data_IF_035663331236
#
_entry.id   IF_035663331236
#
_cell.length_a   1.000
_cell.length_b   1.000
_cell.length_c   1.000
_cell.angle_alpha   90.00
_cell.angle_beta   90.00
_cell.angle_gamma   90.00
#
_symmetry.space_group_name_H-M   'P 1'
#
loop_
_entity.id
_entity.type
_entity.pdbx_description
1 polymer ?
#
# COMPACT_ATOMS: atom_id res chain seq x y z
N UNK A 1 9.49 -8.84 8.49
CA UNK A 1 8.08 -8.61 7.63
C UNK A 1 8.02 -6.77 8.76
N UNK A 2 7.82 -5.97 7.68
CA UNK A 2 6.91 -5.10 8.13
C UNK A 2 5.36 -4.43 7.51
N UNK A 3 4.55 -4.19 8.54
CA UNK A 3 3.04 -4.37 8.45
C UNK A 3 2.38 -2.98 8.49
N UNK A 4 2.09 -2.23 7.56
CA UNK A 4 0.84 -0.98 7.45
C UNK A 4 -0.14 -1.12 7.52
N UNK A 5 -0.84 -0.29 8.68
CA UNK A 5 -2.37 -0.79 8.29
C UNK A 5 -3.11 0.54 8.08
N UNK A 6 -3.69 0.57 7.31
CA UNK A 6 -4.34 1.58 7.08
C UNK A 6 -5.95 2.12 7.60
N UNK A 7 -6.15 2.29 8.65
CA UNK A 7 -7.16 2.10 9.43
C UNK A 7 -8.58 2.89 8.29
N UNK A 8 -8.23 3.66 7.73
CA UNK A 8 -9.50 4.77 7.11
C UNK A 8 -9.73 4.21 5.81
N UNK A 9 -9.04 2.75 5.41
CA UNK A 9 -9.63 2.14 4.04
C UNK A 9 -9.72 1.00 3.86
N UNK A 10 -8.89 0.15 5.34
CA UNK A 10 -9.44 -1.13 5.81
C UNK A 10 -8.62 -2.46 5.13
N UNK A 11 -7.20 -1.46 4.62
CA UNK A 11 -6.45 -2.31 3.80
C UNK A 11 -4.95 -2.53 5.07
N UNK A 12 -4.28 -3.36 4.20
CA UNK A 12 -2.93 -3.55 5.31
C UNK A 12 -1.50 -4.09 3.93
N UNK A 13 -0.57 -3.18 4.10
CA UNK A 13 0.61 -3.05 3.03
C UNK A 13 2.10 -4.08 4.10
N UNK A 14 1.99 -5.04 3.28
CA UNK A 14 3.21 -6.38 3.78
C UNK A 14 4.11 -5.72 3.33
N UNK A 15 5.36 -5.74 3.68
CA UNK A 15 6.73 -5.29 2.89
C UNK A 15 7.83 -6.53 3.64
N UNK A 16 8.20 -7.94 2.93
CA UNK A 16 9.17 -8.34 3.38
C UNK A 16 10.74 -8.28 3.20
N UNK A 17 11.17 -8.27 3.52
CA UNK A 17 12.61 -7.31 4.09
C UNK A 17 13.50 -7.97 4.89
N UNK A 18 14.63 -8.29 4.88
CA UNK A 18 15.73 -9.14 5.59
C UNK A 18 16.09 -7.68 6.41
N UNK A 19 16.25 -6.56 6.77
CA UNK A 19 16.50 -5.40 7.84
C UNK A 19 15.13 -4.62 7.93
N UNK A 20 14.38 -4.40 9.44
CA UNK A 20 13.84 -3.32 9.42
C UNK A 20 14.18 -1.69 9.44
N UNK A 21 13.89 -0.57 8.54
CA UNK A 21 14.52 0.39 9.05
C UNK A 21 13.44 1.32 8.72
N UNK A 22 13.55 2.88 8.90
CA UNK A 22 12.81 3.80 9.20
C UNK A 22 12.71 3.92 7.38
N UNK A 23 13.78 4.06 6.63
CA UNK A 23 13.76 4.36 4.99
C UNK A 23 12.59 3.44 4.67
N UNK A 24 12.05 1.84 4.87
CA UNK A 24 11.12 1.33 4.13
C UNK A 24 9.93 1.86 4.79
N UNK A 25 9.86 2.11 6.09
CA UNK A 25 8.68 2.82 6.91
C UNK A 25 8.25 4.25 6.41
N UNK A 26 8.87 4.73 5.57
CA UNK A 26 8.24 6.05 4.69
C UNK A 26 8.32 5.68 3.47
N UNK A 27 9.08 4.67 3.14
CA UNK A 27 8.59 4.00 1.49
C UNK A 27 7.38 3.92 1.92
N UNK A 28 6.94 2.69 2.34
CA UNK A 28 5.80 2.52 2.57
C UNK A 28 4.79 3.49 3.15
N UNK A 29 4.49 4.41 3.55
CA UNK A 29 3.48 5.62 3.74
C UNK A 29 3.81 6.67 2.49
N UNK A 30 4.89 6.44 1.56
CA UNK A 30 4.45 7.29 0.61
C UNK A 30 3.69 6.83 -0.40
N UNK A 31 4.45 5.20 -0.64
CA UNK A 31 3.17 4.19 -0.99
C UNK A 31 1.77 4.33 -0.62
N UNK A 32 1.42 4.40 0.38
CA UNK A 32 0.16 4.14 1.10
C UNK A 32 -0.15 5.54 0.83
N UNK A 33 -0.06 6.76 0.95
CA UNK A 33 -0.52 8.23 0.31
C UNK A 33 -0.94 8.35 -0.90
N UNK A 34 -0.17 7.48 -2.08
CA UNK A 34 -0.30 7.85 -3.13
C UNK A 34 -1.63 6.80 -3.71
N UNK A 35 -1.61 5.65 -3.06
CA UNK A 35 -2.56 4.69 -3.54
C UNK A 35 -3.94 5.11 -2.96
N UNK A 36 -4.10 5.38 -2.15
CA UNK A 36 -5.12 5.87 -1.06
C UNK A 36 -5.80 7.47 -1.75
N UNK A 37 -4.83 8.24 -2.30
CA UNK A 37 -5.13 8.88 -3.47
C UNK A 37 -5.73 8.59 -4.78
N UNK A 38 -5.27 8.11 -5.21
CA UNK A 38 -5.58 7.49 -6.97
C UNK A 38 -6.36 6.39 -6.84
N UNK A 39 -7.03 5.99 -5.72
CA UNK A 39 -8.11 4.67 -5.93
C UNK A 39 -9.20 5.07 -5.03
N UNK A 40 -8.93 6.16 -3.85
CA UNK A 40 -10.14 7.05 -2.90
C UNK A 40 -11.61 6.29 -3.20
N UNK A 41 -11.71 6.72 -4.42
CA UNK A 41 -13.48 6.13 -4.46
C UNK A 41 -13.59 4.69 -4.73
N UNK A 42 -13.03 3.77 -5.43
CA UNK A 42 -12.64 2.40 -5.21
C UNK A 42 -12.50 2.05 -3.69
N UNK A 43 -11.95 2.38 -2.94
CA UNK A 43 -11.67 1.96 -1.35
C UNK A 43 -12.74 2.57 -0.78
N UNK A 44 -13.52 3.67 -1.25
CA UNK A 44 -14.36 4.28 -0.10
C UNK A 44 -15.48 2.89 -0.78
N UNK A 45 -15.79 2.54 -1.95
CA UNK A 45 -17.00 1.86 -2.54
C UNK A 45 -16.39 0.04 -1.32
N UNK A 46 -15.47 -0.40 -1.82
CA UNK A 46 -14.62 -1.02 -0.71
C UNK A 46 -14.82 -1.40 0.74
N UNK A 47 -15.29 -0.03 1.09
CA UNK A 47 -14.87 -0.56 2.60
C UNK A 47 -16.62 -0.60 3.27
N UNK A 48 -17.62 -0.01 2.62
CA UNK A 48 -18.78 -0.03 3.16
C UNK A 48 -19.00 -2.20 2.87
N UNK A 49 -18.33 -2.89 2.19
CA UNK A 49 -18.88 -4.54 1.66
C UNK A 49 -17.90 -4.88 3.06
N UNK A 50 -16.79 -4.45 3.76
CA UNK A 50 -16.08 -5.25 4.87
C UNK A 50 -14.88 -5.81 3.97
N UNK A 51 -14.54 -5.92 2.50
CA UNK A 51 -13.68 -6.89 1.99
C UNK A 51 -12.29 -6.68 2.33
N UNK A 52 -11.72 -7.97 1.88
CA UNK A 52 -10.21 -7.67 2.19
C UNK A 52 -9.67 -7.66 0.41
N UNK A 53 -8.99 -6.23 0.74
CA UNK A 53 -8.34 -5.56 0.22
C UNK A 53 -6.91 -5.94 -0.73
N UNK A 54 -7.34 -6.60 -2.04
CA UNK A 54 -5.47 -6.81 -2.56
C UNK A 54 -5.07 -6.00 -3.71
N UNK A 55 -4.26 -5.44 -2.80
CA UNK A 55 -4.05 -4.08 -3.71
C UNK A 55 -3.20 -4.60 -5.23
N UNK A 56 -2.55 -5.95 -5.14
CA UNK A 56 -2.49 -6.26 -6.70
C UNK A 56 -3.52 -6.17 -7.59
N UNK A 57 -4.42 -5.84 -7.34
CA UNK A 57 -5.72 -6.12 -8.38
C UNK A 57 -5.71 -4.82 -8.94
N UNK A 58 -5.50 -4.28 -8.06
CA UNK A 58 -5.61 -2.58 -9.06
C UNK A 58 -4.61 -2.08 -10.02
N UNK A 59 -4.98 -1.60 -11.01
CA UNK A 59 -4.71 -1.27 -12.53
C UNK A 59 -3.70 -0.59 -12.06
N UNK A 60 -2.62 -0.22 -12.23
CA UNK A 60 -1.23 0.94 -12.17
C UNK A 60 -0.58 0.51 -10.61
N UNK A 61 -0.86 -0.56 -9.74
CA UNK A 61 -0.07 -1.36 -8.44
C UNK A 61 1.35 -1.46 -8.31
N UNK A 62 2.07 -2.40 -9.73
CA UNK A 62 3.15 -2.49 -10.14
C UNK A 62 3.52 -1.66 -10.18
N UNK A 63 3.25 -0.43 -11.12
CA UNK A 63 4.03 0.92 -11.41
C UNK A 63 4.46 1.60 -10.05
N UNK A 64 3.43 2.04 -9.40
CA UNK A 64 3.57 2.50 -7.60
C UNK A 64 5.01 1.88 -7.19
N UNK A 65 4.44 0.33 -6.78
CA UNK A 65 5.59 -0.41 -6.47
C UNK A 65 6.98 -0.18 -7.09
N UNK A 66 7.50 -0.25 -7.88
CA UNK A 66 8.32 0.26 -8.94
C UNK A 66 8.86 1.72 -8.54
N UNK A 67 8.10 2.37 -8.52
CA UNK A 67 8.04 4.20 -8.24
C UNK A 67 8.53 4.30 -7.09
N UNK A 68 7.32 3.72 -5.49
CA UNK A 68 7.76 3.81 -4.41
C UNK A 68 9.15 3.49 -3.88
N UNK A 69 9.66 2.07 -4.53
CA UNK A 69 10.75 0.73 -3.82
C UNK A 69 11.78 0.77 -4.46
N UNK A 70 11.53 1.47 -6.12
CA UNK A 70 12.83 1.21 -6.83
C UNK A 70 14.62 1.54 -6.18
N UNK A 71 14.44 2.41 -5.16
CA UNK A 71 15.69 2.22 -4.74
C UNK A 71 16.10 0.61 -3.77
N UNK A 72 15.37 -0.46 -3.34
CA UNK A 72 15.78 -1.58 -2.91
C UNK A 72 15.54 -2.59 -4.25
N UNK A 73 14.19 -2.14 -5.05
CA UNK A 73 14.50 -3.30 -6.76
C UNK A 73 15.86 -3.53 -7.26
#
# INVERSE_FOLDING_TARGET
>A
IVVRYEIDYGYALVVITNKKNSIIEDLMLNFSIEFTRKYEDELTDLQDINRLINVSEFSGAKEMVEKNFKLYL
#
